data_IF_681707869782
#
_entry.id   IF_681707869782
#
_cell.length_a   1.000
_cell.length_b   1.000
_cell.length_c   1.000
_cell.angle_alpha   90.00
_cell.angle_beta   90.00
_cell.angle_gamma   90.00
#
_symmetry.space_group_name_H-M   'P 1'
#
loop_
_entity.id
_entity.type
_entity.pdbx_description
1 polymer ?
#
# COMPACT_ATOMS: atom_id res chain seq x y z
N UNK A 1 35.50 -21.27 32.09
CA UNK A 1 34.34 -20.01 31.00
C UNK A 1 34.39 -18.63 31.30
N UNK A 2 35.48 -18.03 30.75
CA UNK A 2 35.48 -16.70 31.36
C UNK A 2 34.30 -15.53 30.54
N UNK A 3 34.02 -14.71 30.85
CA UNK A 3 33.14 -13.80 30.24
C UNK A 3 33.70 -12.54 29.38
N UNK A 4 33.05 -12.80 27.88
CA UNK A 4 33.64 -11.94 26.99
C UNK A 4 33.24 -10.56 26.99
N UNK A 5 34.05 -9.58 26.79
CA UNK A 5 33.50 -7.89 27.11
C UNK A 5 32.82 -7.65 26.07
N UNK A 6 31.76 -6.90 26.52
CA UNK A 6 30.73 -6.04 25.98
C UNK A 6 31.40 -5.04 24.77
N UNK A 7 32.09 -4.95 23.78
CA UNK A 7 32.79 -3.78 22.98
C UNK A 7 31.21 -2.61 22.96
N UNK A 8 32.19 -1.22 23.45
CA UNK A 8 31.09 -0.01 23.13
C UNK A 8 31.19 0.27 21.70
N UNK A 9 30.01 0.02 21.10
CA UNK A 9 29.56 0.67 19.79
C UNK A 9 29.60 2.25 20.37
N UNK A 10 30.57 2.62 19.68
CA UNK A 10 30.98 4.47 19.73
C UNK A 10 29.29 4.89 18.55
N UNK A 11 28.17 5.21 19.20
CA UNK A 11 27.43 6.69 18.17
C UNK A 11 28.21 7.01 17.36
N UNK A 12 27.96 7.22 15.96
CA UNK A 12 28.09 7.91 15.08
C UNK A 12 26.79 8.66 14.75
N UNK A 13 26.92 10.02 15.90
CA UNK A 13 26.05 10.85 15.25
C UNK A 13 26.23 11.13 13.92
N UNK A 14 25.94 10.59 12.92
CA UNK A 14 25.80 11.21 11.70
C UNK A 14 24.19 11.84 11.79
N UNK A 15 24.57 13.44 11.63
CA UNK A 15 23.19 14.12 11.01
C UNK A 15 22.54 13.78 10.31
N UNK A 16 21.05 13.34 10.54
CA UNK A 16 20.14 13.25 9.88
C UNK A 16 19.35 14.36 9.56
N UNK A 17 19.75 14.77 8.32
CA UNK A 17 18.93 15.79 7.52
C UNK A 17 17.42 15.07 7.40
N UNK A 18 16.53 15.89 8.23
CA UNK A 18 15.24 15.06 7.98
C UNK A 18 15.05 15.05 6.73
N UNK A 19 14.55 14.06 6.23
CA UNK A 19 14.02 14.19 4.74
C UNK A 19 12.61 14.13 4.90
N UNK A 20 11.63 15.38 4.42
CA UNK A 20 10.74 15.66 4.74
C UNK A 20 10.12 14.72 3.43
N UNK A 21 9.89 13.16 3.41
CA UNK A 21 9.48 12.15 3.27
C UNK A 21 8.00 12.01 3.45
N UNK A 22 7.47 13.13 2.58
CA UNK A 22 5.79 13.02 2.41
C UNK A 22 5.34 12.22 1.54
N UNK A 23 4.31 12.46 1.28
CA UNK A 23 3.33 11.51 -0.10
C UNK A 23 3.41 12.12 -1.29
N UNK A 24 3.11 13.54 -1.28
CA UNK A 24 3.24 14.56 -2.30
C UNK A 24 4.64 14.95 -2.07
N UNK A 25 4.85 14.97 -3.12
CA UNK A 25 6.30 15.56 -3.08
C UNK A 25 6.30 17.18 -3.04
N UNK A 26 6.86 17.80 -1.99
CA UNK A 26 6.78 18.85 -1.43
C UNK A 26 6.79 20.09 -2.24
N UNK A 27 8.06 19.72 -3.45
CA UNK A 27 8.41 20.29 -4.63
C UNK A 27 7.20 20.68 -5.40
N UNK A 28 6.55 20.36 -5.31
CA UNK A 28 4.49 20.34 -6.10
C UNK A 28 4.21 21.69 -5.17
N UNK A 29 4.12 21.23 -4.28
CA UNK A 29 3.59 22.25 -3.58
C UNK A 29 3.94 24.22 -3.91
N UNK A 30 5.35 24.25 -4.49
CA UNK A 30 6.45 25.11 -5.03
C UNK A 30 6.31 25.72 -6.23
N UNK A 31 6.40 24.62 -7.17
CA UNK A 31 6.67 24.73 -8.26
C UNK A 31 5.36 24.68 -9.19
N UNK A 32 4.42 23.34 -8.61
CA UNK A 32 2.90 23.75 -9.31
C UNK A 32 2.02 23.63 -8.73
N UNK A 33 1.89 24.51 -7.59
CA UNK A 33 0.84 23.93 -6.69
C UNK A 33 -1.10 23.87 -7.54
N UNK A 34 -0.90 25.48 -8.78
CA UNK A 34 -2.23 24.84 -9.30
C UNK A 34 -2.61 23.49 -10.06
N UNK A 35 -1.42 22.95 -10.42
CA UNK A 35 -1.91 21.63 -11.17
C UNK A 35 -2.02 20.73 -10.20
N UNK A 36 -1.42 20.84 -8.94
CA UNK A 36 -1.31 20.19 -7.84
C UNK A 36 -2.94 20.01 -7.64
N UNK A 37 -2.82 21.33 -7.31
CA UNK A 37 -4.59 21.64 -6.73
C UNK A 37 -5.68 20.87 -7.69
N UNK A 38 -5.35 20.87 -9.02
CA UNK A 38 -6.74 20.85 -9.76
C UNK A 38 -6.62 18.82 -9.82
N UNK A 39 -5.35 18.39 -9.56
CA UNK A 39 -5.28 17.06 -9.69
C UNK A 39 -6.18 16.43 -8.44
N UNK A 40 -5.64 17.36 -7.42
CA UNK A 40 -6.34 16.62 -6.07
C UNK A 40 -8.20 16.84 -6.20
N UNK A 41 -8.35 18.14 -6.42
CA UNK A 41 -10.12 18.16 -7.09
C UNK A 41 -10.45 17.07 -7.91
N UNK A 42 -9.88 15.85 -8.42
CA UNK A 42 -10.58 14.98 -9.10
C UNK A 42 -10.84 14.04 -8.19
N UNK A 43 -10.70 14.24 -7.24
CA UNK A 43 -10.50 13.02 -5.85
C UNK A 43 -12.30 13.42 -5.05
N UNK A 44 -13.05 14.62 -5.78
CA UNK A 44 -13.92 14.69 -4.81
C UNK A 44 -14.48 15.29 -3.89
N UNK A 45 -12.90 15.47 -3.05
CA UNK A 45 -13.62 15.81 -1.51
C UNK A 45 -12.86 17.40 -1.34
N UNK A 46 -13.69 18.28 -1.19
CA UNK A 46 -13.01 19.61 -0.53
C UNK A 46 -12.14 19.68 0.33
N UNK A 47 -12.33 18.76 1.89
CA UNK A 47 -11.90 18.60 2.68
C UNK A 47 -9.83 18.39 2.53
N UNK A 48 -9.86 17.77 1.25
CA UNK A 48 -8.44 17.44 0.62
C UNK A 48 -7.56 18.85 0.41
N UNK A 49 -8.45 19.39 -0.58
CA UNK A 49 -8.06 21.05 -1.06
C UNK A 49 -7.86 22.04 0.00
N UNK A 50 -8.50 22.06 1.08
CA UNK A 50 -8.31 22.21 2.61
C UNK A 50 -6.99 22.25 3.04
N UNK A 51 -6.89 20.25 3.31
CA UNK A 51 -5.50 19.77 3.64
C UNK A 51 -4.45 20.68 2.89
N UNK A 52 -4.44 20.79 1.68
CA UNK A 52 -3.29 20.58 0.63
C UNK A 52 -2.80 22.56 0.83
N UNK A 53 -3.90 23.05 1.60
CA UNK A 53 -3.62 24.45 1.70
C UNK A 53 -2.82 25.03 2.79
N UNK A 54 -2.75 24.55 4.08
CA UNK A 54 -2.55 24.27 4.89
C UNK A 54 -1.49 23.92 4.86
N UNK A 55 -1.10 22.33 4.47
CA UNK A 55 0.53 22.06 3.91
C UNK A 55 1.47 22.87 3.43
N UNK A 56 0.39 23.75 2.41
CA UNK A 56 1.38 24.61 1.68
C UNK A 56 2.08 25.92 2.49
N UNK A 57 0.88 26.20 3.34
CA UNK A 57 1.14 27.50 4.37
C UNK A 57 2.12 27.12 5.17
N UNK A 58 2.08 25.84 5.82
CA UNK A 58 3.02 25.11 6.97
C UNK A 58 4.65 24.63 6.20
N UNK A 59 4.18 24.77 5.04
CA UNK A 59 5.73 24.20 4.05
C UNK A 59 6.24 25.97 4.00
N UNK A 60 5.57 26.88 3.38
CA UNK A 60 6.10 28.41 3.72
C UNK A 60 6.62 28.73 4.81
N UNK A 61 5.65 28.41 5.89
CA UNK A 61 6.62 28.93 7.31
C UNK A 61 7.64 27.86 7.60
N UNK A 62 7.92 26.81 7.34
CA UNK A 62 9.20 26.26 7.20
C UNK A 62 10.68 26.93 6.78
N UNK A 63 10.24 27.27 5.95
CA UNK A 63 11.24 28.02 5.20
C UNK A 63 11.65 29.27 5.09
N UNK A 64 10.63 29.93 6.01
CA UNK A 64 10.73 31.31 6.56
C UNK A 64 11.66 31.14 7.91
N UNK A 65 11.21 30.01 8.42
CA UNK A 65 12.55 30.06 9.94
C UNK A 65 13.33 29.62 9.26
N UNK A 66 13.64 28.89 8.20
CA UNK A 66 14.91 27.87 7.73
C UNK A 66 15.76 29.34 7.69
N UNK A 67 15.57 30.32 6.55
CA UNK A 67 15.89 31.64 6.06
C UNK A 67 16.55 32.36 7.35
N UNK A 68 15.78 32.47 8.90
CA UNK A 68 15.88 33.53 9.72
C UNK A 68 17.01 32.61 10.45
N UNK A 69 16.81 31.41 10.65
CA UNK A 69 18.02 30.33 11.51
C UNK A 69 19.46 30.56 10.56
N UNK A 70 19.53 30.34 9.33
CA UNK A 70 20.48 30.74 8.80
C UNK A 70 21.35 31.61 9.02
N UNK A 71 20.07 33.06 8.89
CA UNK A 71 20.68 34.93 8.98
C UNK A 71 21.35 34.50 10.47
N UNK A 72 20.70 34.03 11.35
CA UNK A 72 20.76 34.17 13.14
C UNK A 72 22.86 33.44 12.86
N UNK A 73 22.45 32.11 12.67
CA UNK A 73 23.70 31.78 12.50
C UNK A 73 24.67 32.30 12.01
N UNK A 74 24.67 32.72 10.65
CA UNK A 74 25.76 33.58 10.27
C UNK A 74 26.23 34.99 10.54
N UNK A 75 25.29 35.39 11.57
CA UNK A 75 25.35 36.64 12.80
C UNK A 75 26.51 36.19 13.95
N UNK A 76 25.47 35.01 14.13
CA UNK A 76 26.65 34.36 15.47
C UNK A 76 27.71 34.14 14.90
N UNK A 77 28.53 33.27 14.01
CA UNK A 77 29.92 33.05 13.12
C UNK A 77 30.47 34.18 13.27
N UNK A 78 29.83 35.59 12.61
CA UNK A 78 30.54 37.07 12.54
C UNK A 78 31.02 37.60 13.89
N UNK A 79 30.33 37.73 14.75
CA UNK A 79 30.09 37.78 16.28
C UNK A 79 31.06 37.30 17.19
N UNK A 80 31.19 36.02 16.52
CA UNK A 80 32.08 35.44 17.05
C UNK A 80 33.72 35.76 16.90
N UNK A 81 33.97 35.83 15.40
CA UNK A 81 35.35 36.63 14.98
C UNK A 81 35.20 38.13 15.30
N UNK A 82 34.42 38.84 15.31
CA UNK A 82 35.23 40.26 16.01
C UNK A 82 34.96 40.31 17.62
N UNK A 83 34.62 39.09 18.45
CA UNK A 83 34.91 39.22 20.09
C UNK A 83 36.19 38.46 20.10
N UNK A 84 36.65 37.62 19.28
CA UNK A 84 37.95 36.87 18.63
C UNK A 84 39.05 39.00 18.10
N UNK A 85 39.10 39.61 18.04
CA UNK A 85 39.62 40.85 17.53
C UNK A 85 39.67 41.57 18.49
N UNK A 86 38.18 41.85 19.05
CA UNK A 86 38.35 43.05 19.84
C UNK A 86 38.98 42.54 21.11
N UNK A 87 38.98 41.08 21.55
CA UNK A 87 39.79 40.51 22.64
C UNK A 87 41.50 40.56 22.05
N UNK A 88 41.88 40.84 20.86
CA UNK A 88 43.40 40.88 20.65
C UNK A 88 44.12 42.16 20.76
N UNK A 89 43.33 42.83 20.36
CA UNK A 89 42.91 44.56 20.56
C UNK A 89 43.00 45.35 22.04
N UNK A 90 42.65 44.00 22.64
CA UNK A 90 42.92 44.59 24.46
C UNK A 90 41.68 45.46 24.65
N UNK A 91 40.45 45.54 23.94
CA UNK A 91 39.05 46.21 24.05
C UNK A 91 37.98 45.38 24.55
N UNK A 92 38.32 45.14 26.40
CA UNK A 92 37.57 44.06 26.69
C UNK A 92 35.96 44.84 27.04
N UNK A 93 35.84 45.68 26.76
CA UNK A 93 34.28 46.21 26.71
C UNK A 93 33.81 46.06 25.78
N UNK A 94 34.38 46.01 24.46
CA UNK A 94 33.52 45.73 23.22
C UNK A 94 33.17 43.93 22.87
N UNK A 95 34.42 43.23 23.46
CA UNK A 95 34.31 42.23 23.39
C UNK A 95 33.27 41.42 24.12
N UNK A 96 33.06 41.89 25.62
CA UNK A 96 32.11 42.13 26.50
C UNK A 96 30.89 41.89 25.83
N UNK A 97 30.29 43.06 24.60
CA UNK A 97 29.15 43.77 24.89
C UNK A 97 28.74 42.76 23.52
N UNK A 98 30.14 42.05 22.63
CA UNK A 98 29.62 41.65 20.95
C UNK A 98 29.28 40.16 21.26
N UNK A 99 30.22 39.74 22.62
CA UNK A 99 29.74 38.33 23.32
C UNK A 99 28.39 38.40 23.99
N UNK A 100 27.62 39.18 24.31
CA UNK A 100 26.11 39.14 24.95
C UNK A 100 25.25 39.45 23.95
N UNK A 101 25.93 40.05 23.01
CA UNK A 101 24.81 39.79 21.52
C UNK A 101 24.91 38.60 20.62
N UNK A 102 26.10 38.20 20.54
CA UNK A 102 26.24 36.22 20.16
C UNK A 102 25.56 35.39 20.79
N UNK A 103 25.51 35.83 22.64
CA UNK A 103 24.05 34.89 22.89
C UNK A 103 23.16 34.87 22.65
N UNK A 104 22.69 36.58 22.58
CA UNK A 104 21.44 36.84 22.45
C UNK A 104 20.80 35.92 20.77
N UNK A 105 21.73 36.21 20.08
CA UNK A 105 21.19 35.62 18.68
C UNK A 105 21.50 34.01 18.18
N UNK A 106 22.15 33.45 19.54
CA UNK A 106 22.05 32.09 19.67
C UNK A 106 21.42 31.28 20.17
N UNK A 107 20.42 32.30 21.23
CA UNK A 107 18.89 31.96 21.94
C UNK A 107 17.93 32.00 21.16
N UNK A 108 18.09 33.23 20.40
CA UNK A 108 17.11 33.27 19.72
C UNK A 108 17.01 31.85 17.87
N UNK A 109 18.45 31.49 17.66
CA UNK A 109 18.29 30.08 16.71
C UNK A 109 17.49 29.12 17.28
N UNK A 110 18.01 29.12 18.54
CA UNK A 110 17.83 27.77 19.29
C UNK A 110 16.19 27.99 19.54
N UNK A 111 15.51 28.55 19.78
CA UNK A 111 14.02 29.30 19.49
C UNK A 111 13.44 28.76 18.08
N UNK A 112 13.88 29.05 17.52
CA UNK A 112 13.24 29.16 15.66
C UNK A 112 13.83 27.51 15.53
N UNK A 113 15.15 26.91 15.82
CA UNK A 113 15.17 25.41 15.89
C UNK A 113 14.14 24.38 16.07
N UNK A 114 14.03 24.84 17.93
CA UNK A 114 12.31 23.84 18.13
C UNK A 114 11.19 24.34 17.06
N UNK A 115 10.72 25.80 17.31
CA UNK A 115 9.85 25.90 15.90
C UNK A 115 9.28 25.05 14.51
N UNK A 116 11.12 25.14 14.11
CA UNK A 116 11.24 24.19 13.05
C UNK A 116 10.96 23.08 13.07
N UNK A 117 11.48 22.55 14.37
CA UNK A 117 10.96 20.96 14.42
C UNK A 117 9.44 21.07 14.44
N UNK A 118 9.02 21.18 15.45
CA UNK A 118 7.16 21.37 15.22
C UNK A 118 6.82 21.83 14.30
N UNK A 119 6.79 22.36 13.27
CA UNK A 119 6.62 23.16 11.72
C UNK A 119 6.91 21.78 11.04
N UNK A 120 8.06 21.26 11.06
CA UNK A 120 8.07 19.93 10.34
C UNK A 120 7.02 18.48 10.62
N UNK A 121 6.92 18.63 11.93
CA UNK A 121 6.63 17.24 12.28
C UNK A 121 4.78 17.50 11.87
N UNK A 122 4.14 18.73 12.03
CA UNK A 122 2.67 19.27 11.59
C UNK A 122 3.08 18.89 9.87
N UNK A 123 4.02 19.48 8.93
CA UNK A 123 4.07 19.32 7.81
C UNK A 123 4.24 17.54 7.30
N UNK A 124 4.96 17.37 8.01
CA UNK A 124 4.81 15.95 7.82
C UNK A 124 3.08 15.08 7.69
N UNK A 125 2.82 14.98 9.62
CA UNK A 125 1.66 14.86 9.37
C UNK A 125 0.47 15.02 8.29
N UNK A 126 0.17 16.25 7.90
CA UNK A 126 -0.13 16.48 6.88
C UNK A 126 -0.61 16.05 5.36
N UNK A 127 0.84 15.97 5.29
CA UNK A 127 0.98 15.39 3.89
C UNK A 127 1.06 13.77 4.04
N UNK A 128 1.62 13.41 4.89
CA UNK A 128 0.38 11.37 5.63
C UNK A 128 -0.78 11.38 5.07
N UNK A 129 -1.57 12.31 5.41
CA UNK A 129 -3.05 12.16 5.02
C UNK A 129 -3.86 12.64 3.94
N UNK A 130 -2.38 13.52 3.13
CA UNK A 130 -2.95 13.93 1.87
C UNK A 130 -3.08 12.57 0.57
N UNK A 131 -3.67 11.77 -0.28
CA UNK A 131 -3.64 11.12 -0.96
C UNK A 131 -2.50 11.17 -2.56
N UNK A 132 -2.70 10.02 -2.83
CA UNK A 132 -1.77 10.51 -4.06
C UNK A 132 -2.93 10.88 -5.58
N UNK A 133 -1.83 11.74 -6.23
CA UNK A 133 -2.22 12.32 -7.13
C UNK A 133 -3.16 11.03 -8.03
N UNK A 134 -4.27 11.87 -8.97
CA UNK A 134 -4.19 10.37 -9.69
C UNK A 134 -3.51 11.19 -11.01
N UNK A 135 -3.73 9.81 -11.80
CA UNK A 135 -3.17 9.83 -12.91
C UNK A 135 -3.95 11.01 -13.58
N UNK A 136 -3.28 11.38 -15.09
CA UNK A 136 -4.61 12.17 -16.11
C UNK A 136 -5.12 11.73 -17.21
N UNK A 137 -5.06 10.13 -17.41
CA UNK A 137 -5.64 9.36 -18.03
C UNK A 137 -6.82 8.48 -17.35
N UNK A 138 -6.56 8.99 -15.75
CA UNK A 138 -7.55 8.02 -14.74
C UNK A 138 -9.15 8.72 -15.25
N UNK A 139 -10.06 8.09 -15.29
CA UNK A 139 -11.26 8.34 -15.50
C UNK A 139 -11.93 9.51 -14.35
N UNK A 140 -12.91 10.62 -14.55
CA UNK A 140 -13.49 11.23 -13.40
C UNK A 140 -14.79 10.02 -12.95
N UNK A 141 -15.01 10.80 -11.97
CA UNK A 141 -16.08 9.66 -10.98
C UNK A 141 -16.09 10.05 -9.83
N UNK A 142 -17.31 9.97 -8.81
CA UNK A 142 -17.71 10.30 -7.82
C UNK A 142 -17.69 9.40 -6.70
N UNK A 143 -18.06 7.72 -7.66
CA UNK A 143 -17.96 6.52 -6.75
C UNK A 143 -18.10 5.43 -7.70
N UNK A 144 -17.80 4.17 -6.67
CA UNK A 144 -18.01 3.21 -7.73
C UNK A 144 -18.70 2.78 -8.81
N UNK A 145 -20.00 3.73 -8.64
CA UNK A 145 -20.76 3.45 -9.65
C UNK A 145 -20.51 4.27 -11.45
N UNK A 146 -19.72 4.91 -10.93
CA UNK A 146 -18.49 5.54 -12.06
C UNK A 146 -17.61 5.22 -12.44
N UNK A 147 -17.25 3.53 -12.11
CA UNK A 147 -16.26 2.89 -12.96
C UNK A 147 -16.32 2.38 -14.08
N UNK A 148 -15.85 3.06 -15.34
CA UNK A 148 -16.33 1.83 -16.61
C UNK A 148 -15.87 0.81 -16.66
N UNK A 149 -16.44 0.01 -17.10
CA UNK A 149 -16.14 -1.15 -17.54
C UNK A 149 -15.32 -1.25 -19.14
N UNK A 150 -13.74 -1.37 -19.02
CA UNK A 150 -13.09 -1.56 -20.05
C UNK A 150 -12.71 -2.54 -20.34
N UNK A 151 -13.11 -3.69 -20.18
CA UNK A 151 -13.37 -5.11 -21.00
C UNK A 151 -14.10 -6.43 -20.50
N UNK A 152 -14.82 -6.85 -21.37
CA UNK A 152 -15.25 -7.74 -20.84
C UNK A 152 -17.64 -7.12 -20.94
N UNK A 153 -18.09 -6.88 -20.22
CA UNK A 153 -18.28 -8.33 -19.43
C UNK A 153 -18.43 -9.70 -20.43
N UNK A 154 -17.93 -10.82 -19.65
CA UNK A 154 -17.56 -12.06 -20.21
C UNK A 154 -18.53 -12.83 -19.53
N UNK A 155 -20.10 -12.99 -20.16
CA UNK A 155 -20.65 -13.75 -19.70
C UNK A 155 -21.45 -15.16 -20.16
N UNK A 156 -21.95 -16.40 -19.56
CA UNK A 156 -22.41 -17.21 -20.51
C UNK A 156 -23.24 -16.65 -21.31
N UNK A 157 -23.35 -17.28 -22.41
CA UNK A 157 -25.00 -16.77 -23.72
C UNK A 157 -26.39 -17.10 -23.04
N UNK A 158 -26.44 -18.50 -22.71
CA UNK A 158 -27.38 -18.89 -21.93
C UNK A 158 -27.49 -18.37 -20.54
N UNK A 159 -26.93 -17.20 -19.98
CA UNK A 159 -27.41 -17.06 -18.42
C UNK A 159 -27.05 -18.14 -17.99
N UNK A 160 -27.43 -17.75 -16.49
CA UNK A 160 -26.92 -18.87 -15.31
C UNK A 160 -27.86 -19.57 -14.81
N UNK A 161 -28.37 -20.93 -15.44
CA UNK A 161 -28.75 -21.94 -14.71
C UNK A 161 -29.81 -22.09 -12.99
N UNK A 162 -30.69 -22.18 -13.00
CA UNK A 162 -31.26 -21.66 -11.43
C UNK A 162 -30.42 -22.89 -10.59
N UNK A 163 -29.50 -24.16 -10.78
CA UNK A 163 -28.74 -24.50 -9.83
C UNK A 163 -27.65 -24.32 -9.86
N UNK A 164 -27.28 -22.65 -10.08
CA UNK A 164 -25.84 -21.94 -9.99
C UNK A 164 -26.53 -20.29 -8.82
N UNK A 165 -27.68 -20.48 -8.92
CA UNK A 165 -28.22 -19.40 -8.21
C UNK A 165 -28.44 -19.53 -6.70
N UNK A 166 -27.71 -20.51 -6.41
CA UNK A 166 -27.56 -20.91 -5.03
C UNK A 166 -26.30 -20.17 -4.23
N UNK A 167 -26.49 -19.16 -2.82
CA UNK A 167 -24.96 -18.53 -2.91
C UNK A 167 -24.33 -19.73 -2.22
N UNK A 168 -22.78 -19.52 -2.60
CA UNK A 168 -21.64 -20.67 -2.09
C UNK A 168 -21.50 -21.23 -0.93
N UNK A 169 -21.86 -20.46 0.51
CA UNK A 169 -22.13 -20.73 2.09
C UNK A 169 -23.40 -21.93 1.64
N UNK A 170 -24.45 -22.00 1.44
CA UNK A 170 -25.32 -22.94 1.69
C UNK A 170 -24.51 -24.08 0.61
N UNK A 171 -24.27 -24.20 -0.65
CA UNK A 171 -23.77 -25.17 -0.87
C UNK A 171 -22.42 -25.77 -0.37
N UNK A 172 -21.34 -24.92 -0.01
CA UNK A 172 -20.42 -25.14 0.67
C UNK A 172 -20.74 -26.27 2.23
N UNK A 173 -21.53 -25.30 2.87
CA UNK A 173 -21.91 -25.88 4.03
C UNK A 173 -23.33 -27.26 3.71
N UNK A 174 -23.88 -27.39 3.01
CA UNK A 174 -24.27 -28.56 2.50
C UNK A 174 -23.17 -30.17 1.91
N UNK A 175 -21.88 -29.25 1.47
CA UNK A 175 -20.80 -30.44 1.30
C UNK A 175 -20.21 -30.31 2.23
N UNK A 176 -20.32 -29.88 3.41
CA UNK A 176 -19.40 -30.16 4.70
C UNK A 176 -17.65 -29.76 4.43
N UNK A 177 -17.79 -28.71 3.47
CA UNK A 177 -16.61 -28.08 3.61
C UNK A 177 -16.19 -26.54 3.98
N UNK A 178 -17.23 -25.70 4.32
CA UNK A 178 -17.20 -25.08 4.87
C UNK A 178 -18.08 -24.99 6.40
N UNK A 179 -17.31 -24.52 7.13
CA UNK A 179 -18.05 -24.55 8.44
C UNK A 179 -17.66 -23.27 9.58
N UNK A 180 -18.34 -22.19 9.33
CA UNK A 180 -18.39 -21.03 10.06
C UNK A 180 -18.69 -20.94 11.63
N UNK A 181 -19.43 -22.08 11.86
CA UNK A 181 -20.23 -22.50 13.30
C UNK A 181 -19.11 -22.31 13.75
N UNK A 182 -18.23 -23.80 13.61
CA UNK A 182 -16.74 -23.96 14.80
C UNK A 182 -15.26 -22.55 14.31
N UNK A 183 -15.62 -22.18 13.20
CA UNK A 183 -14.35 -20.95 13.65
C UNK A 183 -15.06 -20.05 14.25
N UNK A 184 -16.31 -19.42 14.34
CA UNK A 184 -16.90 -18.58 15.24
C UNK A 184 -17.11 -18.85 16.77
N UNK A 185 -16.70 -20.38 17.11
CA UNK A 185 -16.63 -21.16 18.29
C UNK A 185 -15.17 -20.63 18.65
N UNK A 186 -13.90 -20.99 17.81
CA UNK A 186 -12.36 -20.54 17.84
C UNK A 186 -12.16 -18.87 18.01
N UNK A 187 -12.92 -18.32 17.29
CA UNK A 187 -12.24 -17.31 16.92
C UNK A 187 -12.82 -15.55 17.05
N UNK A 188 -14.58 -16.16 16.90
CA UNK A 188 -15.65 -15.36 16.68
C UNK A 188 -16.41 -14.87 15.93
N UNK A 189 -16.99 -14.22 15.09
CA UNK A 189 -17.63 -13.62 14.28
C UNK A 189 -16.59 -13.06 13.33
N UNK A 190 -17.15 -13.55 12.00
CA UNK A 190 -16.45 -13.16 10.51
C UNK A 190 -14.88 -13.81 10.40
N UNK A 191 -14.66 -15.09 11.12
CA UNK A 191 -14.03 -15.57 11.01
C UNK A 191 -14.10 -16.95 10.12
N UNK A 192 -13.42 -17.74 9.06
CA UNK A 192 -14.00 -18.92 8.02
C UNK A 192 -13.57 -20.11 8.74
N UNK A 193 -13.93 -21.19 8.04
CA UNK A 193 -12.69 -22.35 8.43
C UNK A 193 -13.43 -23.36 7.23
N UNK A 194 -12.61 -23.61 6.40
CA UNK A 194 -12.82 -24.83 5.42
C UNK A 194 -12.23 -26.29 5.94
N UNK A 195 -12.80 -27.12 5.43
CA UNK A 195 -12.63 -28.58 5.35
C UNK A 195 -12.53 -29.49 4.34
N UNK A 196 -11.99 -30.29 4.39
CA UNK A 196 -11.33 -31.42 3.61
C UNK A 196 -11.01 -30.57 1.88
N UNK A 197 -11.89 -30.89 0.92
CA UNK A 197 -11.90 -30.26 -0.66
C UNK A 197 -11.91 -29.07 -0.39
N UNK A 198 -12.78 -28.34 0.38
CA UNK A 198 -12.76 -26.92 0.61
C UNK A 198 -11.38 -25.83 0.97
N UNK A 199 -10.43 -26.56 1.68
CA UNK A 199 -9.21 -26.21 2.47
C UNK A 199 -8.21 -27.11 1.39
N UNK A 200 -8.06 -27.71 0.30
CA UNK A 200 -7.41 -28.13 -0.69
C UNK A 200 -7.79 -27.12 -2.08
N UNK A 201 -9.06 -26.74 -1.98
CA UNK A 201 -9.28 -26.02 -2.95
C UNK A 201 -8.59 -24.47 -3.18
N UNK A 202 -8.39 -23.77 -1.76
CA UNK A 202 -8.01 -22.91 -1.24
C UNK A 202 -6.28 -22.45 -1.65
N UNK A 203 -5.91 -23.84 -1.19
CA UNK A 203 -3.94 -24.21 -1.32
C UNK A 203 -4.43 -24.00 -2.62
N UNK A 204 -4.66 -24.94 -3.71
CA UNK A 204 -4.83 -25.12 -5.14
C UNK A 204 -4.64 -23.50 -6.09
N UNK A 205 -5.72 -23.03 -5.42
CA UNK A 205 -5.56 -21.64 -6.03
C UNK A 205 -4.34 -20.55 -5.78
N UNK A 206 -4.19 -20.72 -4.61
CA UNK A 206 -2.85 -19.75 -4.13
C UNK A 206 -1.44 -20.79 -4.91
N UNK A 207 -1.30 -22.39 -4.87
CA UNK A 207 -0.24 -23.10 -5.95
C UNK A 207 -0.52 -22.57 -7.18
N UNK A 208 -1.91 -22.30 -7.82
CA UNK A 208 -2.12 -22.34 -9.24
C UNK A 208 -1.67 -20.49 -9.40
N UNK A 209 -2.01 -19.72 -9.06
CA UNK A 209 -1.27 -18.04 -9.10
C UNK A 209 -0.24 -18.22 -8.68
N UNK A 210 0.86 -19.19 -8.05
CA UNK A 210 1.81 -18.83 -7.78
C UNK A 210 2.51 -19.31 -9.24
N UNK A 211 2.81 -20.88 -9.46
CA UNK A 211 3.29 -21.26 -10.66
C UNK A 211 2.76 -20.72 -11.97
N UNK A 212 1.49 -20.12 -12.42
CA UNK A 212 1.12 -18.77 -13.58
C UNK A 212 1.98 -17.86 -13.40
N UNK A 213 2.56 -17.38 -12.46
CA UNK A 213 2.89 -16.20 -12.36
C UNK A 213 5.12 -16.46 -12.31
N UNK A 214 5.42 -17.34 -12.15
CA UNK A 214 6.52 -17.88 -11.92
C UNK A 214 7.66 -17.47 -13.09
N UNK A 215 7.15 -17.57 -13.98
CA UNK A 215 8.19 -17.30 -15.25
C UNK A 215 8.32 -15.97 -15.25
N UNK A 216 7.66 -14.74 -14.74
CA UNK A 216 8.27 -13.68 -14.61
C UNK A 216 8.43 -12.86 -13.36
N UNK A 217 7.86 -13.64 -12.39
CA UNK A 217 8.19 -12.87 -10.70
C UNK A 217 9.15 -13.96 -10.19
N UNK A 218 9.57 -13.26 -8.95
CA UNK A 218 10.39 -14.25 -7.67
C UNK A 218 9.67 -14.67 -6.86
N UNK A 219 9.31 -15.53 -6.14
CA UNK A 219 8.25 -16.02 -4.98
C UNK A 219 8.91 -15.39 -3.92
N UNK A 220 8.68 -14.33 -2.84
CA UNK A 220 8.98 -14.13 -1.67
C UNK A 220 8.44 -15.19 -0.89
N UNK A 221 8.82 -15.06 0.41
CA UNK A 221 8.48 -15.36 1.83
C UNK A 221 8.76 -14.41 2.23
N UNK A 222 7.67 -13.33 2.68
CA UNK A 222 7.66 -12.41 3.86
C UNK A 222 7.44 -12.58 4.97
N UNK A 223 7.91 -11.83 6.17
CA UNK A 223 7.20 -11.97 7.31
C UNK A 223 5.38 -11.27 7.27
N UNK A 224 4.90 -12.20 8.15
CA UNK A 224 3.38 -11.50 8.06
C UNK A 224 3.09 -10.34 9.25
N UNK A 225 4.21 -10.02 10.41
CA UNK A 225 4.40 -9.00 11.18
C UNK A 225 5.08 -8.51 10.87
N UNK A 226 4.60 -7.03 10.54
CA UNK A 226 5.56 -6.15 9.86
C UNK A 226 5.33 -4.50 11.18
N UNK A 227 6.65 -3.88 10.79
CA UNK A 227 7.08 -2.38 12.00
C UNK A 227 5.88 -1.26 11.54
N UNK A 228 5.45 -0.30 12.59
CA UNK A 228 4.72 0.78 12.15
C UNK A 228 5.26 1.22 10.90
N UNK A 229 6.64 1.28 10.78
CA UNK A 229 7.28 2.26 9.58
C UNK A 229 7.22 1.49 8.35
N UNK A 230 6.80 0.19 8.42
CA UNK A 230 6.99 -0.48 7.31
C UNK A 230 5.37 -0.74 6.68
N UNK A 231 4.27 -0.41 7.71
CA UNK A 231 2.94 0.05 7.29
C UNK A 231 2.37 1.29 7.08
N UNK A 232 3.58 2.63 7.45
CA UNK A 232 3.60 3.80 7.11
C UNK A 232 3.96 4.27 5.57
N UNK A 233 4.99 3.61 5.11
CA UNK A 233 5.96 3.10 4.23
C UNK A 233 4.79 2.93 2.36
N UNK A 234 3.88 2.05 3.41
CA UNK A 234 2.40 1.98 1.71
C UNK A 234 1.44 2.76 2.06
N UNK A 235 1.41 3.35 3.11
CA UNK A 235 0.22 4.18 3.26
C UNK A 235 -1.10 3.83 3.81
N UNK A 236 -0.89 2.71 4.38
CA UNK A 236 -1.93 1.81 5.39
C UNK A 236 -1.96 2.86 6.75
N UNK A 237 -1.24 3.49 7.40
CA UNK A 237 -0.75 4.04 8.53
C UNK A 237 -0.64 5.84 7.79
N UNK A 238 -1.22 6.65 8.34
CA UNK A 238 -2.34 6.39 9.40
C UNK A 238 -3.69 6.41 8.95
N UNK A 239 -3.92 6.35 8.00
CA UNK A 239 -5.69 6.26 7.46
C UNK A 239 -6.21 4.89 8.02
N UNK A 240 -5.75 3.97 7.87
CA UNK A 240 -6.26 2.57 8.18
C UNK A 240 -5.53 1.98 9.77
N UNK A 241 -5.60 2.76 10.84
CA UNK A 241 -4.76 2.39 12.06
C UNK A 241 -6.38 1.26 12.67
N UNK A 242 -7.64 1.67 12.39
CA UNK A 242 -8.70 1.15 13.05
C UNK A 242 -8.72 -0.52 12.23
N UNK A 243 -8.42 -0.54 10.99
CA UNK A 243 -8.64 -1.53 10.20
C UNK A 243 -7.81 -2.63 10.07
N UNK A 244 -6.52 -2.23 10.84
CA UNK A 244 -5.00 -3.05 11.15
C UNK A 244 -5.16 -3.47 12.62
N UNK A 245 -4.87 -4.65 12.82
CA UNK A 245 -4.63 -6.15 14.03
C UNK A 245 -3.10 -5.16 14.48
N UNK A 246 -3.17 -4.85 15.77
CA UNK A 246 -1.65 -4.56 16.36
C UNK A 246 -1.83 -5.28 17.35
N UNK A 247 -0.15 -5.16 17.08
CA UNK A 247 0.37 -5.90 18.44
C UNK A 247 0.85 -5.33 19.21
N UNK A 248 0.24 -4.40 19.82
CA UNK A 248 1.37 -3.19 20.77
C UNK A 248 2.30 -3.63 21.77
N UNK A 249 2.21 -4.62 22.33
CA UNK A 249 3.28 -5.25 23.02
C UNK A 249 4.93 -4.89 22.64
N UNK A 250 4.95 -5.56 21.24
CA UNK A 250 5.87 -5.72 20.16
C UNK A 250 6.32 -5.09 19.63
N UNK A 251 5.62 -3.80 19.38
CA UNK A 251 4.92 -2.56 18.45
C UNK A 251 5.06 -3.58 16.57
N UNK A 252 4.53 -4.09 16.64
CA UNK A 252 3.93 -5.06 15.66
C UNK A 252 2.65 -5.33 15.04
N UNK A 253 2.50 -5.22 13.64
CA UNK A 253 1.08 -5.10 13.25
C UNK A 253 0.97 -6.56 11.43
N UNK A 254 -0.17 -7.07 11.96
CA UNK A 254 -0.50 -8.28 11.73
C UNK A 254 -0.63 -7.34 9.90
N UNK A 255 -0.12 -7.73 8.80
CA UNK A 255 -0.37 -7.33 7.59
C UNK A 255 -1.63 -7.49 6.98
N UNK A 256 -2.26 -6.51 5.87
CA UNK A 256 -3.52 -6.63 5.43
C UNK A 256 -3.40 -7.56 4.10
N UNK A 257 -2.08 -7.02 3.54
CA UNK A 257 -1.85 -7.99 1.96
C UNK A 257 -0.15 -7.90 2.39
N UNK A 258 0.17 -8.71 0.83
CA UNK A 258 1.61 -8.85 1.03
C UNK A 258 2.04 -7.70 0.59
N UNK A 259 1.57 -7.07 -0.03
CA UNK A 259 2.06 -5.23 -0.79
C UNK A 259 3.10 -4.92 -0.12
N UNK A 260 2.79 -4.54 1.77
CA UNK A 260 3.30 -3.91 2.63
C UNK A 260 5.16 -4.28 2.91
N UNK A 261 4.80 -6.20 2.97
CA UNK A 261 6.07 -6.49 3.19
C UNK A 261 7.49 -6.68 1.84
N UNK A 262 6.14 -6.37 0.91
CA UNK A 262 7.12 -6.55 -0.37
C UNK A 262 7.50 -5.36 -1.10
N UNK A 263 7.09 -4.32 -1.23
CA UNK A 263 7.20 -3.15 -1.60
C UNK A 263 8.32 -2.27 -0.43
N UNK A 264 8.10 -3.00 1.04
CA UNK A 264 9.20 -2.10 2.14
C UNK A 264 10.59 -3.00 1.95
N UNK A 265 10.69 -3.94 1.14
CA UNK A 265 11.90 -5.27 1.24
C UNK A 265 12.97 -4.08 0.81
N UNK A 266 13.43 -3.18 -0.23
CA UNK A 266 14.06 -1.92 -0.64
C UNK A 266 13.78 -0.79 0.15
N UNK A 267 13.45 -0.76 1.33
CA UNK A 267 13.08 0.47 1.90
C UNK A 267 14.51 0.76 2.48
N UNK A 268 15.19 2.47 2.49
CA UNK A 268 16.31 2.98 2.44
C UNK A 268 17.08 2.72 1.25
N UNK A 269 16.93 1.86 0.50
CA UNK A 269 18.13 1.65 -0.46
C UNK A 269 18.05 2.34 -2.02
N UNK A 270 19.52 2.88 -2.33
CA UNK A 270 19.71 3.05 -3.52
C UNK A 270 19.92 1.95 -4.96
N UNK A 271 19.07 1.55 -5.51
CA UNK A 271 19.30 0.56 -6.57
C UNK A 271 19.71 1.13 -7.90
N UNK A 272 20.53 0.16 -8.63
CA UNK A 272 20.79 0.30 -9.90
C UNK A 272 19.77 0.49 -10.91
N UNK A 273 19.65 1.53 -11.81
CA UNK A 273 18.49 1.18 -12.76
C UNK A 273 18.57 0.16 -13.63
N UNK A 274 19.44 -0.48 -13.74
CA UNK A 274 19.61 -1.94 -15.03
C UNK A 274 18.83 -3.14 -13.87
N UNK A 275 18.66 -3.13 -12.61
CA UNK A 275 17.79 -3.75 -11.71
C UNK A 275 16.39 -3.84 -12.23
N UNK A 276 16.09 -2.42 -12.63
CA UNK A 276 14.65 -2.20 -12.76
C UNK A 276 14.01 -2.68 -13.73
N UNK A 277 12.67 -3.19 -14.12
CA UNK A 277 12.54 -3.48 -13.05
C UNK A 277 11.92 -4.68 -12.49
N UNK A 278 12.18 -4.85 -11.05
CA UNK A 278 12.32 -5.65 -9.73
C UNK A 278 10.74 -6.37 -10.01
N UNK A 279 10.23 -7.46 -10.04
CA UNK A 279 8.73 -8.30 -9.88
C UNK A 279 9.24 -9.22 -8.86
N UNK A 280 8.45 -9.32 -7.88
CA UNK A 280 8.35 -9.87 -6.66
C UNK A 280 6.86 -10.65 -6.38
N UNK A 281 6.47 -11.79 -6.18
CA UNK A 281 4.87 -12.19 -5.58
C UNK A 281 5.20 -13.10 -4.38
N UNK A 282 4.11 -13.43 -3.21
CA UNK A 282 4.15 -13.63 -2.21
C UNK A 282 2.51 -14.39 -2.15
N UNK A 283 2.56 -15.57 -1.37
CA UNK A 283 1.68 -16.20 -0.86
C UNK A 283 1.58 -15.61 0.64
N UNK A 284 0.88 -14.96 1.43
CA UNK A 284 0.57 -14.72 2.82
C UNK A 284 -1.28 -14.61 3.34
N UNK A 285 -1.23 -15.13 4.57
CA UNK A 285 -2.75 -15.05 5.62
C UNK A 285 -2.82 -13.38 5.24
N UNK A 286 -3.40 -12.51 5.22
CA UNK A 286 -3.91 -10.98 5.14
C UNK A 286 -4.88 -10.98 6.59
N UNK A 287 -4.72 -9.73 7.31
CA UNK A 287 -5.52 -9.88 8.35
C UNK A 287 -6.58 -8.35 7.94
N UNK A 288 -7.79 -8.05 8.33
CA UNK A 288 -8.71 -6.96 8.41
C UNK A 288 -9.60 -6.86 9.00
N UNK A 289 -9.61 -5.84 10.65
CA UNK A 289 -10.01 -5.44 11.18
C UNK A 289 -11.92 -5.46 10.62
N UNK A 290 -12.08 -5.02 9.53
CA UNK A 290 -13.08 -4.78 8.59
C UNK A 290 -14.01 -3.99 9.57
N UNK A 291 -13.53 -3.03 10.37
CA UNK A 291 -14.67 -1.93 10.86
C UNK A 291 -15.25 -1.40 10.61
N UNK A 292 -15.37 -0.68 9.11
CA UNK A 292 -16.06 -0.02 8.15
C UNK A 292 -17.10 -1.34 7.26
N UNK A 293 -17.13 -2.29 8.19
CA UNK A 293 -18.20 -3.10 7.27
C UNK A 293 -19.54 -3.17 7.41
N UNK A 294 -20.24 -2.44 8.11
CA UNK A 294 -21.68 -2.34 8.55
C UNK A 294 -21.98 -1.89 7.50
N UNK A 295 -23.48 -2.92 7.18
CA UNK A 295 -24.56 -2.93 6.32
C UNK A 295 -23.74 -3.74 4.94
N UNK A 296 -22.68 -4.27 5.02
CA UNK A 296 -22.39 -4.94 3.74
C UNK A 296 -22.31 -6.52 3.88
N UNK A 297 -22.30 -7.24 2.91
CA UNK A 297 -22.62 -8.75 2.73
C UNK A 297 -21.37 -9.23 3.58
N UNK A 298 -21.52 -10.00 4.54
CA UNK A 298 -20.51 -10.41 5.26
C UNK A 298 -20.87 -12.08 5.45
N UNK A 299 -21.82 -12.60 4.65
CA UNK A 299 -21.58 -13.92 4.79
C UNK A 299 -21.20 -14.66 3.98
N UNK A 300 -20.73 -15.66 4.36
CA UNK A 300 -20.05 -17.17 3.62
C UNK A 300 -18.49 -16.49 3.87
N UNK A 301 -17.69 -16.68 2.74
CA UNK A 301 -16.09 -15.99 2.73
C UNK A 301 -15.66 -14.54 1.94
N UNK A 302 -16.79 -13.73 1.61
CA UNK A 302 -16.78 -12.77 0.87
C UNK A 302 -15.97 -11.64 1.52
N UNK A 303 -15.97 -12.02 3.28
CA UNK A 303 -15.38 -10.81 4.15
C UNK A 303 -15.10 -11.64 4.90
N UNK A 304 -13.56 -11.58 5.69
CA UNK A 304 -13.11 -12.27 6.49
C UNK A 304 -11.96 -11.35 7.45
N UNK A 305 -11.92 -11.28 8.92
CA UNK A 305 -10.93 -11.01 9.13
C UNK A 305 -9.49 -11.38 9.11
N UNK A 306 -9.30 -12.82 8.57
CA UNK A 306 -8.27 -13.37 7.76
C UNK A 306 -8.62 -14.64 6.53
N UNK A 307 -7.56 -13.98 5.54
CA UNK A 307 -8.19 -14.96 4.42
C UNK A 307 -6.02 -15.07 3.66
N UNK A 308 -6.42 -15.84 2.46
CA UNK A 308 -5.31 -15.97 1.75
C UNK A 308 -5.27 -15.40 0.41
N UNK A 309 -4.03 -14.25 0.24
CA UNK A 309 -3.94 -13.97 -1.22
C UNK A 309 -2.61 -14.08 -1.46
N UNK A 310 -2.69 -14.06 -2.97
CA UNK A 310 -1.12 -13.90 -3.87
C UNK A 310 -1.09 -12.79 -4.49
N UNK A 311 -0.33 -12.37 -3.67
CA UNK A 311 -0.01 -10.13 -4.69
C UNK A 311 1.62 -10.75 -5.57
N UNK A 312 0.81 -10.31 -6.54
CA UNK A 312 2.58 -9.67 -7.85
C UNK A 312 2.69 -8.36 -7.30
N UNK A 313 4.03 -7.95 -7.78
CA UNK A 313 4.51 -6.34 -6.81
C UNK A 313 5.87 -6.03 -8.17
N UNK A 314 5.75 -4.84 -8.57
CA UNK A 314 6.78 -4.32 -9.49
C UNK A 314 7.05 -3.22 -8.79
N UNK A 315 8.89 -3.13 -8.31
CA UNK A 315 9.48 -1.61 -8.38
C UNK A 315 9.85 -1.57 -9.32
N UNK A 316 9.71 -0.14 -10.20
CA UNK A 316 10.12 0.40 -11.52
C UNK A 316 10.43 1.66 -11.78
N UNK A 317 11.28 1.98 -13.03
CA UNK A 317 11.06 3.43 -13.05
C UNK A 317 9.90 3.90 -13.73
N UNK A 318 9.99 5.23 -13.80
CA UNK A 318 8.51 6.28 -13.83
C UNK A 318 7.88 5.60 -14.77
N UNK A 319 9.26 6.11 -15.84
CA UNK A 319 9.29 5.20 -17.48
C UNK A 319 8.36 3.83 -17.88
N UNK A 320 8.62 3.20 -17.09
CA UNK A 320 8.10 1.71 -16.74
C UNK A 320 6.60 1.90 -16.39
N UNK A 321 6.59 2.50 -15.21
CA UNK A 321 4.65 2.37 -14.52
C UNK A 321 4.16 1.91 -15.31
N UNK A 322 3.40 2.59 -16.87
CA UNK A 322 2.22 2.34 -17.18
C UNK A 322 2.10 1.09 -18.31
N UNK A 323 3.46 0.55 -18.70
CA UNK A 323 3.67 -0.44 -19.24
C UNK A 323 3.63 -1.89 -18.31
N UNK A 324 4.11 -1.24 -17.28
CA UNK A 324 3.96 -2.27 -15.91
C UNK A 324 2.78 -2.77 -15.45
N UNK A 325 1.89 -1.59 -15.18
CA UNK A 325 0.49 -1.74 -14.56
C UNK A 325 -0.36 -2.56 -15.62
N UNK A 326 -0.49 -2.34 -17.35
CA UNK A 326 -0.95 -3.50 -18.13
C UNK A 326 -0.43 -5.00 -18.06
N UNK A 327 0.76 -4.98 -17.53
CA UNK A 327 1.30 -6.52 -17.51
C UNK A 327 0.62 -6.95 -16.61
N UNK A 328 0.71 -6.37 -15.05
CA UNK A 328 -0.11 -6.85 -13.79
C UNK A 328 -1.39 -6.90 -14.18
N UNK A 329 -2.40 -5.88 -14.51
CA UNK A 329 -4.21 -6.45 -14.78
C UNK A 329 -3.85 -7.58 -15.90
N UNK A 330 -2.95 -7.78 -16.94
CA UNK A 330 -3.31 -8.72 -18.27
C UNK A 330 -2.79 -10.02 -17.86
N UNK A 331 -2.17 -10.22 -16.56
CA UNK A 331 -1.54 -11.34 -15.78
C UNK A 331 -2.25 -12.03 -14.59
N UNK A 332 -3.22 -10.79 -13.54
CA UNK A 332 -4.01 -11.09 -12.81
C UNK A 332 -5.61 -11.66 -13.89
N UNK A 333 -6.19 -11.30 -14.67
CA UNK A 333 -6.77 -11.50 -16.03
C UNK A 333 -6.52 -13.41 -16.58
N UNK A 334 -5.44 -13.21 -16.90
CA UNK A 334 -4.98 -14.83 -17.58
C UNK A 334 -5.48 -15.68 -16.55
N UNK A 335 -4.97 -15.30 -14.87
CA UNK A 335 -5.87 -16.48 -13.79
C UNK A 335 -7.03 -16.43 -13.95
N UNK A 336 -7.59 -15.39 -14.30
CA UNK A 336 -9.20 -15.42 -13.90
C UNK A 336 -9.86 -16.18 -14.88
N UNK A 337 -9.35 -15.91 -16.54
CA UNK A 337 -9.83 -16.67 -17.47
C UNK A 337 -9.91 -17.81 -17.72
N UNK A 338 -8.27 -18.19 -16.97
CA UNK A 338 -8.09 -19.42 -17.07
C UNK A 338 -8.63 -20.41 -16.09
N UNK A 339 -9.43 -19.82 -15.21
CA UNK A 339 -10.31 -20.51 -14.57
C UNK A 339 -11.80 -21.13 -14.98
N UNK A 340 -11.90 -20.44 -16.18
CA UNK A 340 -13.51 -20.25 -16.91
C UNK A 340 -14.48 -18.99 -15.87
N UNK A 341 -14.36 -18.82 -15.28
CA UNK A 341 -14.92 -17.93 -14.16
C UNK A 341 -15.87 -16.88 -15.20
N UNK A 342 -17.15 -15.86 -14.95
CA UNK A 342 -17.38 -14.95 -15.75
C UNK A 342 -16.60 -13.77 -15.34
N UNK A 343 -16.30 -12.71 -15.87
CA UNK A 343 -15.55 -11.76 -15.57
C UNK A 343 -15.56 -10.34 -16.12
N UNK A 344 -15.59 -9.18 -15.60
CA UNK A 344 -14.97 -8.04 -16.13
C UNK A 344 -13.89 -7.25 -15.76
N UNK A 345 -13.58 -6.33 -16.71
CA UNK A 345 -12.34 -5.83 -15.87
C UNK A 345 -13.27 -3.78 -15.92
N UNK A 346 -12.66 -3.19 -14.99
CA UNK A 346 -13.25 -1.81 -14.71
C UNK A 346 -11.53 -0.85 -14.14
N UNK A 347 -12.37 0.08 -14.43
CA UNK A 347 -10.96 1.07 -14.07
C UNK A 347 -11.39 2.11 -13.08
N UNK A 348 -10.94 2.54 -12.19
CA UNK A 348 -10.97 2.84 -10.96
C UNK A 348 -11.54 4.01 -11.36
N UNK A 349 -12.63 4.82 -11.17
CA UNK A 349 -12.85 6.56 -11.31
C UNK A 349 -11.80 7.14 -9.98
N UNK A 350 -11.75 8.37 -10.15
CA UNK A 350 -10.76 9.43 -9.16
C UNK A 350 -11.24 9.55 -7.70
N UNK A 351 -13.33 9.71 -7.76
CA UNK A 351 -13.73 9.54 -6.86
C UNK A 351 -13.29 8.41 -5.81
N UNK A 352 -13.81 6.94 -5.95
CA UNK A 352 -13.51 5.58 -5.77
C UNK A 352 -12.45 5.30 -5.53
N UNK A 353 -10.99 6.14 -5.70
CA UNK A 353 -9.62 5.58 -6.37
C UNK A 353 -8.88 5.97 -4.35
N UNK A 354 -8.74 4.49 -4.10
CA UNK A 354 -7.96 4.30 -2.56
C UNK A 354 -6.76 5.33 -2.46
N UNK A 355 -6.37 5.94 -1.52
CA UNK A 355 -5.46 6.65 -1.12
C UNK A 355 -3.88 6.55 -1.79
N UNK A 356 -3.69 5.89 -1.89
CA UNK A 356 -2.16 5.42 -2.56
C UNK A 356 -2.29 5.43 -3.95
N UNK A 357 -3.26 5.40 -4.66
CA UNK A 357 -3.02 5.04 -6.26
C UNK A 357 -3.20 5.91 -6.96
N UNK A 358 -2.65 5.71 -8.14
CA UNK A 358 -2.23 6.88 -8.76
C UNK A 358 -3.27 6.74 -10.34
N UNK A 359 -3.60 5.19 -10.72
CA UNK A 359 -4.13 4.36 -11.89
C UNK A 359 -4.50 2.84 -10.86
N UNK A 360 -5.65 2.75 -11.15
CA UNK A 360 -6.27 1.41 -11.29
C UNK A 360 -7.27 0.58 -11.86
N UNK A 361 -7.17 -0.74 -12.01
CA UNK A 361 -8.59 -1.29 -12.52
C UNK A 361 -8.35 -2.68 -11.75
N UNK A 362 -9.77 -2.83 -11.52
CA UNK A 362 -10.01 -3.99 -10.97
C UNK A 362 -10.84 -5.25 -11.72
N UNK A 363 -10.89 -6.67 -11.40
CA UNK A 363 -11.30 -7.28 -12.27
C UNK A 363 -12.03 -8.23 -10.95
N UNK A 364 -13.05 -8.06 -11.75
CA UNK A 364 -14.66 -8.56 -10.71
C UNK A 364 -15.32 -10.00 -12.12
N UNK A 365 -15.44 -10.73 -10.87
CA UNK A 365 -16.28 -11.98 -11.37
C UNK A 365 -17.15 -11.96 -11.39
N UNK A 366 -18.63 -12.74 -12.04
CA UNK A 366 -20.09 -12.46 -11.07
C UNK A 366 -20.27 -13.75 -10.30
N UNK A 367 -20.86 -13.71 -9.65
CA UNK A 367 -21.33 -14.72 -8.69
C UNK A 367 -22.82 -14.87 -8.69
N UNK A 368 -23.45 -15.54 -9.64
CA UNK A 368 -24.63 -16.04 -9.61
C UNK A 368 -25.26 -16.44 -8.54
N UNK A 369 -25.47 -16.97 -7.69
CA UNK A 369 -26.04 -17.28 -5.81
C UNK A 369 -26.52 -15.90 -5.38
N UNK A 370 -25.52 -14.84 -5.40
CA UNK A 370 -24.90 -13.76 -4.81
C UNK A 370 -26.01 -12.71 -6.08
N UNK A 371 -26.46 -13.02 -6.83
CA UNK A 371 -26.70 -12.04 -7.86
C UNK A 371 -25.38 -10.70 -8.21
N UNK A 372 -24.15 -11.13 -7.73
CA UNK A 372 -23.56 -9.55 -7.81
C UNK A 372 -21.94 -10.17 -8.67
N UNK A 373 -21.32 -8.73 -8.55
CA UNK A 373 -19.72 -8.97 -9.22
C UNK A 373 -19.05 -8.88 -8.01
N UNK A 374 -17.97 -9.55 -8.16
CA UNK A 374 -16.78 -9.63 -6.33
C UNK A 374 -15.54 -9.33 -7.21
N UNK A 375 -15.16 -7.99 -6.95
CA UNK A 375 -13.92 -7.88 -6.66
C UNK A 375 -12.95 -8.57 -6.34
N UNK A 376 -12.22 -9.37 -7.02
CA UNK A 376 -11.21 -10.91 -7.13
C UNK A 376 -9.84 -10.33 -7.12
N UNK A 377 -9.24 -9.22 -8.09
CA UNK A 377 -7.94 -8.48 -8.05
C UNK A 377 -8.19 -7.16 -8.10
N UNK A 378 -7.20 -6.34 -7.66
CA UNK A 378 -6.93 -5.17 -7.78
C UNK A 378 -6.14 -4.60 -7.31
N UNK A 379 -5.15 -4.17 -9.37
CA UNK A 379 -4.02 -3.97 -9.97
C UNK A 379 -4.12 -1.99 -9.44
N UNK A 380 -2.95 -1.88 -8.99
CA UNK A 380 -2.82 -0.47 -9.12
C UNK A 380 -1.31 0.52 -9.25
N UNK A 381 -1.17 1.17 -9.91
CA UNK A 381 0.26 1.90 -9.62
C UNK A 381 0.13 2.93 -8.60
N UNK A 382 0.99 2.99 -8.06
CA UNK A 382 1.35 4.06 -7.46
C UNK A 382 2.19 5.34 -7.19
N UNK A 383 3.13 5.63 -8.29
CA UNK A 383 3.40 6.15 -8.71
C UNK A 383 4.49 6.32 -8.43
N UNK A 384 5.22 7.07 -7.58
CA UNK A 384 6.04 7.59 -6.72
C UNK A 384 6.04 7.49 -5.03
N UNK A 385 4.59 7.44 -4.87
CA UNK A 385 3.90 7.16 -3.33
C UNK A 385 4.42 6.86 -2.31
N UNK A 386 4.25 5.49 -2.78
CA UNK A 386 5.13 4.14 -1.52
C UNK A 386 6.46 4.48 -1.68
N UNK A 387 7.70 4.70 -2.79
CA UNK A 387 8.69 4.76 -2.70
C UNK A 387 8.99 5.90 -2.21
N UNK A 388 8.13 6.95 -2.05
CA UNK A 388 9.00 8.02 -1.53
C UNK A 388 8.76 8.19 -0.15
N UNK A 389 7.94 7.36 0.83
CA UNK A 389 7.55 6.92 1.69
C UNK A 389 8.51 5.99 2.32
N UNK A 390 8.91 5.52 1.88
CA UNK A 390 10.13 4.19 2.08
C UNK A 390 11.48 4.21 1.69
N UNK A 391 11.42 5.34 1.07
CA UNK A 391 12.51 6.28 0.54
C UNK A 391 13.81 4.92 -0.55
N UNK A 392 12.92 4.34 -1.10
CA UNK A 392 13.04 3.51 -2.26
C UNK A 392 13.98 4.31 -3.75
N UNK A 393 15.01 4.58 -4.14
CA UNK A 393 15.48 5.12 -4.79
C UNK A 393 16.50 4.66 -5.92
N UNK A 394 16.79 5.06 -7.20
CA UNK A 394 17.84 4.56 -7.94
C UNK A 394 18.28 5.39 -8.42
N UNK A 395 19.80 4.82 -9.34
CA UNK A 395 20.52 5.92 -9.85
C UNK A 395 20.61 5.16 -11.23
N UNK A 396 20.56 6.17 -12.20
CA UNK A 396 21.31 6.27 -14.18
C UNK A 396 22.61 5.96 -13.54
N UNK A 397 23.42 5.11 -14.69
CA UNK A 397 24.63 4.85 -14.69
C UNK A 397 25.24 6.26 -15.43
N UNK A 398 26.05 6.77 -15.18
CA UNK A 398 26.21 7.85 -15.64
C UNK A 398 26.10 9.36 -15.40
N UNK A 399 24.85 9.69 -14.46
CA UNK A 399 23.93 10.33 -13.87
C UNK A 399 24.64 10.59 -12.42
N UNK A 400 24.50 11.95 -12.21
CA UNK A 400 24.67 12.40 -11.01
C UNK A 400 23.42 12.76 -10.15
N UNK A 401 23.02 11.79 -9.28
CA UNK A 401 21.72 12.31 -8.09
C UNK A 401 21.28 10.83 -7.74
N UNK A 402 20.22 10.83 -7.73
CA UNK A 402 18.99 9.78 -7.20
C UNK A 402 17.75 10.17 -7.85
N UNK A 403 16.86 8.88 -8.46
CA UNK A 403 15.55 9.53 -8.86
C UNK A 403 14.63 8.28 -8.05
N UNK A 404 13.19 8.73 -7.25
CA UNK A 404 12.78 7.76 -6.92
C UNK A 404 11.63 6.91 -8.03
N UNK A 405 11.90 5.56 -7.72
CA UNK A 405 10.96 4.81 -7.95
C UNK A 405 9.57 4.96 -8.03
N UNK A 406 9.00 4.20 -9.01
CA UNK A 406 7.39 4.13 -8.98
C UNK A 406 7.67 2.25 -8.24
N UNK A 407 6.42 2.84 -8.11
CA UNK A 407 5.67 1.00 -7.09
C UNK A 407 4.32 0.23 -7.50
N UNK A 408 4.06 -0.99 -7.92
CA UNK A 408 2.64 -1.19 -8.38
C UNK A 408 2.94 -2.43 -7.96
N UNK A 409 1.06 -2.40 -7.76
CA UNK A 409 0.85 -4.25 -7.31
C UNK A 409 -0.29 -4.57 -7.83
N UNK A 410 -0.18 -5.65 -7.60
CA UNK A 410 -2.10 -6.17 -8.14
C UNK A 410 -2.15 -7.68 -7.00
N UNK A 411 -3.33 -8.01 -6.86
CA UNK A 411 -4.42 -9.27 -6.15
C UNK A 411 -3.74 -10.39 -7.36
N UNK A 412 -2.51 -11.03 -7.82
CA UNK A 412 -3.15 -12.11 -8.67
C UNK A 412 -3.86 -13.05 -8.19
N UNK A 413 -4.80 -12.97 -6.60
CA UNK A 413 -5.74 -13.99 -6.48
C UNK A 413 -5.97 -13.54 -5.40
N UNK A 414 -7.60 -12.80 -4.80
CA UNK A 414 -8.03 -12.88 -3.67
C UNK A 414 -8.74 -13.94 -3.54
N UNK A 415 -8.31 -15.19 -2.78
CA UNK A 415 -8.45 -16.51 -2.55
C UNK A 415 -9.91 -16.41 -2.39
N UNK A 416 -10.42 -15.99 -1.32
CA UNK A 416 -12.11 -16.61 -0.65
C UNK A 416 -12.87 -15.62 -1.58
N UNK A 417 -12.87 -14.96 -2.72
CA UNK A 417 -13.87 -14.33 -3.58
C UNK A 417 -13.91 -15.39 -4.47
N UNK A 418 -12.98 -15.97 -5.25
CA UNK A 418 -12.40 -16.85 -6.57
C UNK A 418 -12.96 -18.14 -6.28
N UNK A 419 -12.93 -18.53 -4.78
CA UNK A 419 -13.34 -20.11 -4.46
C UNK A 419 -15.11 -19.84 -4.11
N UNK A 420 -15.36 -18.35 -3.15
CA UNK A 420 -16.93 -18.52 -3.66
C UNK A 420 -17.48 -18.73 -5.07
N UNK A 421 -16.62 -17.96 -5.62
CA UNK A 421 -17.27 -17.81 -7.22
C UNK A 421 -17.04 -19.03 -8.34
N UNK A 422 -16.38 -20.12 -7.82
CA UNK A 422 -16.35 -21.36 -8.31
C UNK A 422 -17.31 -22.45 -8.07
N UNK A 423 -17.80 -22.03 -6.08
CA UNK A 423 -18.68 -22.76 -5.64
C UNK A 423 -19.58 -22.44 -5.64
N UNK A 424 -20.09 -21.47 -7.12
CA UNK A 424 -21.81 -20.85 -7.39
C UNK A 424 -21.59 -21.72 -9.10
N UNK A 425 -20.44 -21.37 -9.67
CA UNK A 425 -20.55 -20.90 -11.19
C UNK A 425 -20.39 -22.43 -11.82
N UNK A 426 -20.08 -23.18 -11.04
CA UNK A 426 -19.32 -25.04 -11.07
C UNK A 426 -20.45 -25.66 -10.55
N UNK A 427 -21.49 -25.25 -9.64
CA UNK A 427 -21.94 -25.77 -8.97
C UNK A 427 -23.21 -26.81 -9.89
N UNK A 428 -23.39 -28.14 -9.87
CA UNK A 428 -24.35 -29.06 -10.38
C UNK A 428 -25.88 -28.67 -10.32
N UNK A 429 -26.67 -29.69 -10.61
CA UNK A 429 -28.20 -30.05 -10.10
C UNK A 429 -27.87 -30.89 -8.53
N UNK A 430 -27.14 -31.17 -8.32
CA UNK A 430 -27.20 -32.58 -7.53
C UNK A 430 -26.41 -32.18 -6.51
N UNK A 431 -26.33 -30.24 -6.78
CA UNK A 431 -25.81 -29.94 -5.38
C UNK A 431 -23.87 -30.23 -5.32
N UNK A 432 -23.23 -30.91 -6.47
CA UNK A 432 -22.06 -30.88 -6.44
C UNK A 432 -21.47 -29.65 -7.00
N UNK A 433 -20.12 -29.50 -6.97
CA UNK A 433 -19.48 -28.66 -7.52
C UNK A 433 -18.48 -29.20 -8.56
N UNK A 434 -18.23 -28.71 -9.69
CA UNK A 434 -16.81 -29.62 -10.23
C UNK A 434 -16.04 -29.00 -10.18
N UNK A 435 -14.69 -29.25 -9.93
CA UNK A 435 -13.45 -28.74 -10.14
C UNK A 435 -12.74 -28.05 -11.32
N UNK A 436 -12.49 -26.66 -11.54
CA UNK A 436 -12.10 -26.19 -12.77
C UNK A 436 -10.97 -27.30 -13.32
N UNK A 437 -10.29 -27.08 -14.16
CA UNK A 437 -10.03 -28.24 -15.42
C UNK A 437 -7.97 -27.42 -14.42
N UNK A 438 -8.09 -26.40 -14.92
CA UNK A 438 -6.63 -26.06 -14.12
C UNK A 438 -6.43 -25.71 -12.67
N UNK A 439 -7.24 -26.38 -11.87
CA UNK A 439 -7.15 -26.82 -10.61
C UNK A 439 -6.92 -28.43 -10.02
N UNK A 440 -7.33 -28.70 -10.90
CA UNK A 440 -7.35 -30.38 -10.80
C UNK A 440 -5.88 -31.09 -10.47
N UNK A 441 -4.94 -30.46 -10.73
CA UNK A 441 -3.46 -31.10 -10.94
C UNK A 441 -3.11 -31.09 -9.47
N UNK A 442 -3.58 -29.24 -8.85
CA UNK A 442 -3.39 -28.49 -7.41
C UNK A 442 -4.30 -29.99 -6.40
N UNK A 443 -5.35 -30.16 -6.86
CA UNK A 443 -6.31 -30.78 -6.10
C UNK A 443 -6.01 -32.66 -6.18
N UNK A 444 -5.05 -33.05 -6.74
CA UNK A 444 -4.87 -34.54 -6.75
C UNK A 444 -5.75 -35.28 -7.97
N UNK A 445 -6.17 -34.13 -8.82
CA UNK A 445 -7.06 -35.45 -10.18
C UNK A 445 -8.24 -35.19 -9.36
N UNK A 446 -8.71 -34.31 -8.09
CA UNK A 446 -10.30 -34.81 -7.84
C UNK A 446 -10.95 -33.46 -8.98
N UNK A 447 -12.22 -34.63 -9.55
CA UNK A 447 -12.81 -33.85 -10.79
C UNK A 447 -14.14 -33.20 -10.31
N UNK A 448 -14.88 -33.54 -9.02
CA UNK A 448 -15.85 -33.18 -8.36
C UNK A 448 -15.91 -33.12 -6.81
N UNK A 449 -16.41 -32.02 -6.48
CA UNK A 449 -16.66 -32.26 -4.82
C UNK A 449 -18.17 -32.61 -4.67
N UNK A 450 -18.65 -33.70 -4.29
CA UNK A 450 -19.85 -34.31 -4.29
C UNK A 450 -20.40 -34.18 -2.77
N UNK A 451 -21.32 -34.37 -2.58
CA UNK A 451 -22.24 -34.44 -1.17
C UNK A 451 -21.29 -35.85 -0.41
N UNK A 452 -21.52 -35.60 0.68
CA UNK A 452 -21.26 -36.98 1.48
C UNK A 452 -22.05 -37.91 2.20
#
# INVERSE_FOLDING_TARGET
>A
MQPQKRGKRRGGAGGAGSSLAGVIDVRLLRTDPEGTRAALARRGSPELLDQLAEATSTDSRLREIQTQRDTLRAEVNDLSKQVGQARRNGDTAAAEELQARSRAAGEQEKALAAEADDVAARLRDLLLRIPNLPHPDAPDGASDHDNPVVKGPFLPADGFPEHQRVPHWETATALGILDNERATKISGAMFTMQRGPGAQLSRALCQYALDRNSDAFEEIRPPSLVTTATLTATGQLPKFADDAYAIERDDLWCIPTAEVPLTSLYGGEILDEAQLPIRMMAYTPCYRREAGSAGRDTRGMLRAHEFDKVEILAVTTPAQGAAMLIELRDRAEALIAGLGLPYRIIEICTGDMGQSHHRSFDIEVYAPGCDNWLEVSSVSWFSDYQARRADIRFRTAGEKGTTIANTLNGSALAVPRVWAAIMENYRQPDGSVVVPDALRPYMRGLEVIAPR
#
